data_IF_082708834555
#
_entry.id   IF_082708834555
#
_cell.length_a   1.000
_cell.length_b   1.000
_cell.length_c   1.000
_cell.angle_alpha   90.00
_cell.angle_beta   90.00
_cell.angle_gamma   90.00
#
_symmetry.space_group_name_H-M   'P 1'
#
loop_
_entity.id
_entity.type
_entity.pdbx_description
1 polymer ?
#
# COMPACT_ATOMS: atom_id res chain seq x y z
N UNK A 1 14.14 -8.76 -9.38
CA UNK A 1 14.22 -8.03 -7.47
C UNK A 1 13.05 -8.35 -6.64
N UNK A 2 13.16 -9.49 -5.88
CA UNK A 2 11.90 -10.22 -5.64
C UNK A 2 10.71 -9.62 -4.67
N UNK A 3 10.89 -8.23 -4.40
CA UNK A 3 10.44 -7.02 -3.39
C UNK A 3 9.25 -6.10 -4.04
N UNK A 4 7.88 -6.20 -3.46
CA UNK A 4 7.03 -5.46 -4.18
C UNK A 4 7.67 -3.95 -4.73
N UNK A 5 6.92 -3.16 -5.62
CA UNK A 5 7.37 -1.84 -5.89
C UNK A 5 6.10 -0.96 -5.93
N UNK A 6 6.14 0.38 -5.94
CA UNK A 6 5.21 1.40 -6.26
C UNK A 6 4.04 1.13 -4.95
N UNK A 7 4.50 0.34 -3.71
CA UNK A 7 3.70 0.19 -2.86
C UNK A 7 3.62 1.50 -1.61
N UNK A 8 2.52 1.43 -0.41
CA UNK A 8 2.65 2.04 1.11
C UNK A 8 3.66 0.63 1.55
N UNK A 9 5.32 1.00 2.17
CA UNK A 9 5.59 -0.33 2.48
C UNK A 9 5.10 -0.52 3.90
N UNK A 10 4.88 -0.19 4.85
CA UNK A 10 4.80 -0.44 6.10
C UNK A 10 3.28 -0.97 6.07
N UNK A 11 2.02 -0.32 6.19
CA UNK A 11 0.72 -1.26 6.04
C UNK A 11 0.91 -2.01 5.08
N UNK A 12 1.68 -2.29 4.37
CA UNK A 12 1.37 -3.49 3.13
C UNK A 12 2.73 -4.75 3.68
N UNK A 13 3.48 -4.31 4.35
CA UNK A 13 4.28 -5.50 5.18
C UNK A 13 3.48 -6.23 6.44
N UNK A 14 2.96 -5.04 6.86
CA UNK A 14 1.16 -6.01 7.64
C UNK A 14 0.31 -6.64 7.45
N UNK A 15 0.11 -6.18 6.04
CA UNK A 15 -0.99 -7.15 5.47
C UNK A 15 -0.15 -8.34 4.85
N UNK A 16 0.93 -8.69 4.44
CA UNK A 16 1.50 -9.51 4.77
C UNK A 16 1.88 -10.66 5.59
N UNK A 17 2.42 -10.10 6.64
CA UNK A 17 2.69 -10.50 8.34
C UNK A 17 1.35 -11.17 8.49
N UNK A 18 0.24 -10.87 8.80
CA UNK A 18 -0.47 -11.33 9.31
C UNK A 18 -0.77 -12.12 8.56
N UNK A 19 -0.39 -12.85 7.30
CA UNK A 19 -1.33 -13.75 6.40
C UNK A 19 -0.16 -14.97 6.40
N UNK A 20 0.91 -14.65 6.50
CA UNK A 20 2.38 -14.89 6.59
C UNK A 20 2.25 -16.14 8.07
N UNK A 21 2.25 -15.25 9.20
CA UNK A 21 2.05 -15.75 10.88
C UNK A 21 0.75 -16.53 10.70
N UNK A 22 -0.88 -16.71 10.12
CA UNK A 22 -1.51 -17.58 10.01
C UNK A 22 -1.07 -18.84 9.57
N UNK A 23 -0.42 -18.94 8.12
CA UNK A 23 -0.13 -19.61 7.65
C UNK A 23 0.29 -20.74 8.48
N UNK A 24 2.04 -20.28 8.94
CA UNK A 24 3.28 -20.59 9.74
C UNK A 24 2.08 -21.06 10.94
N UNK A 25 1.49 -20.53 11.69
CA UNK A 25 0.36 -21.35 13.00
C UNK A 25 -0.55 -22.45 12.66
N UNK A 26 -0.67 -22.36 11.19
CA UNK A 26 -1.54 -23.66 10.72
C UNK A 26 -3.31 -23.29 10.75
N UNK A 27 -3.47 -21.58 10.73
CA UNK A 27 -4.82 -21.33 11.13
C UNK A 27 -5.30 -21.10 9.47
N UNK A 28 -4.63 -20.45 8.77
CA UNK A 28 -4.55 -20.75 7.41
C UNK A 28 -3.75 -21.69 6.57
N UNK A 29 -4.48 -22.55 5.70
CA UNK A 29 -4.01 -23.56 4.57
C UNK A 29 -3.39 -22.90 3.44
N UNK A 30 -2.29 -23.43 2.61
CA UNK A 30 -2.10 -22.91 1.73
C UNK A 30 -2.72 -23.66 0.59
N UNK A 31 -3.20 -23.28 -0.89
CA UNK A 31 -3.42 -24.09 -2.15
C UNK A 31 -2.52 -25.02 -2.10
N UNK A 32 -2.64 -26.58 -3.01
CA UNK A 32 -1.85 -27.44 -3.40
C UNK A 32 -0.54 -26.29 -4.02
N UNK A 33 0.20 -27.13 -4.22
CA UNK A 33 1.56 -26.48 -5.02
C UNK A 33 1.27 -26.52 -6.81
N UNK A 34 0.55 -27.44 -7.28
CA UNK A 34 0.24 -27.13 -8.09
C UNK A 34 -1.14 -25.65 -8.75
N UNK A 35 -1.44 -25.42 -8.15
CA UNK A 35 -2.74 -24.53 -8.06
C UNK A 35 -1.75 -23.36 -7.80
N UNK A 36 -0.75 -23.03 -6.46
CA UNK A 36 0.46 -21.99 -6.26
C UNK A 36 0.81 -21.89 -7.82
N UNK A 37 1.33 -22.70 -8.61
CA UNK A 37 1.91 -23.03 -9.96
C UNK A 37 1.51 -22.31 -10.75
N UNK A 38 0.37 -22.75 -10.95
CA UNK A 38 -0.52 -22.21 -12.08
C UNK A 38 -1.13 -20.38 -11.66
N UNK A 39 -1.17 -20.03 -10.30
CA UNK A 39 -1.24 -18.98 -10.47
C UNK A 39 -0.20 -18.01 -10.81
N UNK A 40 0.76 -18.12 -10.28
CA UNK A 40 2.45 -17.64 -10.59
C UNK A 40 2.29 -17.64 -11.95
N UNK A 41 2.23 -18.25 -12.49
CA UNK A 41 2.41 -18.74 -14.85
C UNK A 41 1.49 -17.46 -15.10
N UNK A 42 -0.03 -17.58 -14.35
CA UNK A 42 -0.72 -16.12 -15.14
C UNK A 42 -0.62 -15.06 -14.67
N UNK A 43 -0.20 -14.75 -13.20
CA UNK A 43 0.41 -13.81 -12.91
C UNK A 43 2.08 -13.50 -14.01
N UNK A 44 2.79 -14.11 -14.45
CA UNK A 44 3.98 -13.83 -15.30
C UNK A 44 3.07 -13.37 -16.65
N UNK A 45 2.38 -13.98 -17.28
CA UNK A 45 1.76 -13.87 -18.68
C UNK A 45 0.49 -12.57 -18.52
N UNK A 46 0.25 -11.98 -17.20
CA UNK A 46 -0.18 -10.94 -16.95
C UNK A 46 0.66 -9.29 -17.11
N UNK A 47 1.44 -9.35 -16.47
CA UNK A 47 2.08 -8.74 -15.48
C UNK A 47 3.63 -8.31 -16.29
N UNK A 48 4.05 -9.76 -17.06
CA UNK A 48 5.68 -10.02 -17.71
C UNK A 48 6.58 -10.19 -16.58
N UNK A 49 7.37 -10.42 -17.02
CA UNK A 49 8.75 -11.25 -16.12
C UNK A 49 9.96 -10.52 -15.44
N UNK A 50 10.69 -10.51 -14.64
CA UNK A 50 11.45 -9.40 -13.84
C UNK A 50 11.21 -8.55 -12.99
N UNK A 51 11.46 -7.57 -13.49
CA UNK A 51 11.02 -6.18 -12.72
C UNK A 51 9.58 -5.82 -12.73
N UNK A 52 9.41 -5.73 -13.67
CA UNK A 52 7.57 -5.73 -13.96
C UNK A 52 6.81 -6.72 -13.09
N UNK A 53 6.83 -7.62 -12.74
CA UNK A 53 6.33 -9.15 -11.98
C UNK A 53 5.87 -8.09 -10.41
N UNK A 54 7.12 -7.48 -10.16
CA UNK A 54 6.14 -7.20 -8.63
C UNK A 54 5.83 -5.78 -8.68
N UNK A 55 5.55 -5.10 -9.49
CA UNK A 55 5.11 -3.65 -9.52
C UNK A 55 3.69 -3.52 -9.38
N UNK A 56 3.11 -2.85 -8.50
CA UNK A 56 1.89 -2.68 -7.94
C UNK A 56 1.40 -1.10 -7.93
N UNK A 57 1.29 -0.76 -9.61
CA UNK A 57 0.91 0.58 -9.91
C UNK A 57 -0.45 0.78 -9.35
N UNK A 58 -1.18 2.18 -9.06
CA UNK A 58 -2.39 2.54 -8.72
C UNK A 58 -3.03 1.89 -7.26
N UNK A 59 -3.97 1.16 -7.78
CA UNK A 59 -4.28 0.50 -5.95
C UNK A 59 -4.43 -0.66 -6.23
N UNK A 60 -3.51 -1.23 -6.99
CA UNK A 60 -2.96 -2.76 -6.77
C UNK A 60 -2.27 -2.96 -5.79
N UNK A 61 -1.85 -2.41 -5.09
CA UNK A 61 -1.61 -2.44 -3.53
C UNK A 61 -2.54 -2.87 -2.68
N UNK A 62 -3.71 -1.85 -2.35
CA UNK A 62 -5.18 -2.33 -1.81
C UNK A 62 -5.40 -3.55 -2.39
N UNK A 63 -6.07 -4.04 -3.56
CA UNK A 63 -6.52 -5.14 -3.87
C UNK A 63 -6.22 -6.39 -3.55
N UNK A 64 -4.47 -6.20 -3.47
CA UNK A 64 -4.10 -7.50 -2.96
C UNK A 64 -3.94 -7.62 -1.32
N UNK A 65 -3.34 -6.42 -0.30
CA UNK A 65 -4.04 -6.47 0.67
C UNK A 65 -5.30 -6.76 1.11
N UNK A 66 -6.66 -6.22 0.22
CA UNK A 66 -7.62 -6.56 0.74
C UNK A 66 -7.94 -7.98 0.29
N UNK A 67 -7.28 -8.80 -0.34
CA UNK A 67 -7.66 -10.10 -0.76
C UNK A 67 -6.94 -11.15 0.36
N UNK A 68 -5.92 -10.31 1.09
CA UNK A 68 -4.74 -11.45 2.31
C UNK A 68 -5.98 -10.86 2.95
N UNK A 69 -6.80 -9.56 3.42
CA UNK A 69 -7.86 -9.50 4.13
C UNK A 69 -9.40 -10.43 4.16
N UNK A 70 -9.42 -11.21 2.81
CA UNK A 70 -10.58 -12.22 2.63
C UNK A 70 -10.10 -13.62 3.48
N UNK A 71 -8.55 -13.71 2.96
CA UNK A 71 -8.16 -15.17 2.99
C UNK A 71 -7.78 -15.45 4.24
N UNK A 72 -7.75 -14.67 5.46
CA UNK A 72 -7.78 -14.42 6.89
C UNK A 72 -8.79 -14.81 7.71
N UNK A 73 -10.10 -14.61 7.17
CA UNK A 73 -11.33 -14.44 7.49
C UNK A 73 -11.80 -15.67 8.37
N UNK A 74 -12.21 -15.31 9.38
CA UNK A 74 -12.68 -16.37 10.47
C UNK A 74 -10.94 -16.71 11.30
N UNK A 75 -10.17 -16.28 11.04
CA UNK A 75 -8.88 -16.21 12.27
C UNK A 75 -8.22 -14.81 12.52
N UNK A 76 -9.22 -13.68 12.89
CA UNK A 76 -9.28 -12.60 12.85
C UNK A 76 -9.37 -12.51 14.64
N UNK A 77 -10.22 -12.92 15.01
CA UNK A 77 -10.14 -13.32 16.43
C UNK A 77 -9.17 -13.52 17.49
N UNK A 78 -7.97 -13.92 16.71
CA UNK A 78 -6.99 -14.45 17.45
C UNK A 78 -5.37 -13.87 16.81
N UNK A 79 -4.18 -13.07 17.41
CA UNK A 79 -3.51 -12.57 16.90
C UNK A 79 -3.66 -10.95 16.41
N UNK A 80 -2.20 -10.31 15.68
CA UNK A 80 -2.33 -9.17 14.62
C UNK A 80 -3.60 -9.43 13.96
N UNK A 81 -4.09 -8.26 13.23
CA UNK A 81 -4.80 -8.01 12.32
C UNK A 81 -4.11 -6.77 11.66
N UNK A 82 -3.83 -6.71 9.95
CA UNK A 82 -3.62 -5.07 9.88
C UNK A 82 -4.75 -4.19 9.43
N UNK A 83 -4.47 -3.09 9.21
CA UNK A 83 -5.81 -2.12 8.85
C UNK A 83 -5.90 -2.55 7.20
N UNK A 84 -7.58 -2.75 7.83
CA UNK A 84 -8.58 -2.71 6.34
C UNK A 84 -8.31 -1.53 5.49
N UNK A 85 -7.71 -1.95 3.88
CA UNK A 85 -7.76 -0.56 3.34
C UNK A 85 -8.78 -0.28 2.30
N UNK A 86 -9.94 0.36 3.19
CA UNK A 86 -11.48 1.14 2.85
C UNK A 86 -11.20 1.85 1.75
N UNK A 87 -12.29 2.04 1.11
CA UNK A 87 -12.75 2.78 -0.38
C UNK A 87 -12.03 4.25 -0.36
N UNK A 88 -12.42 4.63 1.14
CA UNK A 88 -11.63 5.80 1.68
C UNK A 88 -9.67 5.99 1.26
N UNK A 89 -9.30 4.92 1.77
CA UNK A 89 -7.95 4.90 1.82
C UNK A 89 -7.68 4.45 0.32
N UNK A 90 -8.55 3.38 -0.68
CA UNK A 90 -7.90 3.52 -1.71
C UNK A 90 -8.36 4.78 -2.63
N UNK A 91 -9.16 5.40 -2.47
CA UNK A 91 -9.03 6.55 -3.34
C UNK A 91 -8.09 7.76 -2.99
N UNK A 92 -7.85 8.04 -1.70
CA UNK A 92 -6.78 8.58 -1.53
C UNK A 92 -5.73 8.37 -2.11
N UNK A 93 -5.22 6.74 -2.07
CA UNK A 93 -4.07 5.87 -2.62
C UNK A 93 -4.24 6.40 -4.19
N UNK A 94 -5.34 6.52 -5.32
CA UNK A 94 -5.59 6.67 -6.76
C UNK A 94 -5.22 8.09 -6.78
N UNK A 95 -5.23 9.28 -5.72
CA UNK A 95 -5.35 10.51 -5.95
C UNK A 95 -3.68 11.15 -5.05
N UNK A 96 -2.98 10.11 -4.62
CA UNK A 96 -1.91 10.40 -4.06
C UNK A 96 -0.79 11.47 -4.88
N UNK A 97 -0.77 11.40 -5.62
CA UNK A 97 0.50 12.10 -6.77
C UNK A 97 -0.34 13.83 -6.94
N UNK A 98 -1.65 13.44 -7.09
CA UNK A 98 -2.13 15.09 -6.79
C UNK A 98 -2.43 15.61 -5.68
N UNK A 99 -2.66 15.19 -4.60
CA UNK A 99 -2.85 15.40 -3.39
C UNK A 99 -1.05 16.18 -2.73
N UNK A 100 -0.24 15.12 -3.24
CA UNK A 100 1.09 15.69 -2.75
C UNK A 100 1.31 17.08 -3.70
N UNK A 101 1.62 16.69 -4.99
CA UNK A 101 1.61 17.95 -5.80
C UNK A 101 0.94 19.36 -5.41
N UNK A 102 -0.33 19.27 -5.28
CA UNK A 102 -1.43 20.49 -4.04
C UNK A 102 -0.70 20.89 -2.98
N UNK A 103 -0.42 19.88 -2.75
CA UNK A 103 0.51 20.15 -1.05
C UNK A 103 2.03 21.15 -1.52
N UNK A 104 2.55 20.09 -2.24
CA UNK A 104 3.80 20.75 -2.56
C UNK A 104 3.51 22.21 -2.90
N UNK A 105 2.89 22.53 -3.70
CA UNK A 105 2.44 23.94 -4.61
C UNK A 105 2.52 24.75 -3.26
N UNK A 106 1.58 24.33 -2.53
CA UNK A 106 1.22 25.18 -0.92
C UNK A 106 2.21 25.64 -0.46
N UNK A 107 3.34 24.32 -0.15
CA UNK A 107 4.38 24.84 0.47
C UNK A 107 5.33 25.48 0.12
N UNK A 108 5.43 25.58 -1.16
CA UNK A 108 6.06 26.67 -1.77
C UNK A 108 6.14 28.07 -2.00
N UNK A 109 4.52 28.23 -1.77
CA UNK A 109 3.55 29.26 -1.94
C UNK A 109 4.49 30.37 -0.24
N UNK A 110 4.27 28.81 0.38
CA UNK A 110 4.20 29.41 1.83
C UNK A 110 5.69 30.11 2.18
N UNK A 111 6.48 29.02 1.67
CA UNK A 111 8.09 30.03 1.72
C UNK A 111 8.11 30.98 1.31
N UNK A 112 7.59 31.24 0.29
CA UNK A 112 7.90 32.72 -0.90
C UNK A 112 7.18 33.44 -0.09
N UNK A 113 6.40 33.91 0.90
CA UNK A 113 5.61 34.71 1.83
C UNK A 113 6.57 34.74 3.42
N UNK A 114 7.28 33.94 3.21
CA UNK A 114 8.25 33.95 4.53
C UNK A 114 9.50 34.74 4.10
N UNK A 115 9.89 34.48 2.77
CA UNK A 115 10.77 35.08 2.63
C UNK A 115 10.78 36.15 2.11
N UNK A 116 9.54 37.10 1.81
CA UNK A 116 8.67 38.23 1.02
C UNK A 116 9.26 39.19 2.72
N UNK A 117 8.67 38.48 3.45
CA UNK A 117 8.54 39.02 4.95
C UNK A 117 9.67 39.38 6.00
N UNK A 118 10.67 38.59 5.06
CA UNK A 118 12.17 38.34 5.85
C UNK A 118 11.25 37.70 7.47
N UNK A 119 10.52 36.90 7.18
CA UNK A 119 10.42 35.92 8.44
C UNK A 119 11.28 34.28 8.47
N UNK A 120 11.70 34.25 9.08
CA UNK A 120 12.41 32.58 9.51
C UNK A 120 11.93 31.43 8.92
N UNK A 121 11.78 30.37 8.47
CA UNK A 121 11.60 29.39 7.56
C UNK A 121 10.81 28.60 8.43
N UNK A 122 9.71 28.40 8.65
CA UNK A 122 8.91 27.56 9.75
C UNK A 122 7.87 26.33 8.98
N UNK A 123 7.67 25.46 9.75
CA UNK A 123 7.15 24.21 8.91
C UNK A 123 5.50 24.79 8.88
N UNK A 124 4.72 24.42 7.76
CA UNK A 124 3.27 24.86 7.22
C UNK A 124 2.52 23.44 8.26
N UNK A 125 1.92 24.18 9.74
CA UNK A 125 1.57 23.43 9.92
C UNK A 125 -0.26 23.35 10.27
N UNK A 126 -0.85 22.52 9.83
CA UNK A 126 -2.44 22.36 9.89
C UNK A 126 -2.89 21.05 8.85
N UNK A 127 -4.37 20.46 8.87
CA UNK A 127 -4.39 19.78 8.03
C UNK A 127 -4.55 19.96 6.73
N UNK A 128 -3.90 19.85 5.77
CA UNK A 128 -4.36 19.67 4.41
C UNK A 128 -5.07 19.04 3.80
N UNK A 129 -6.89 19.41 3.40
CA UNK A 129 -7.58 18.51 3.19
C UNK A 129 -8.41 18.79 1.79
N UNK A 130 -7.68 18.20 0.68
CA UNK A 130 -7.80 18.53 -1.01
C UNK A 130 -9.34 18.57 -1.06
#
# INVERSE_FOLDING_TARGET
>A
MLVPQKIIPFPFAECQAQYIARVLSGRVNLPSKDAMLKEYKLEIAEKGEGNAFHAMPGTADCEYCNTLFKEIKGTDKDGFVAEYWDERRTERRAHIVEYKSKRLQLIVKYAEKLQKENNPYVLLRGEFNP
#
